data_IF_450112801820
#
_entry.id   IF_450112801820
#
_cell.length_a   1.000
_cell.length_b   1.000
_cell.length_c   1.000
_cell.angle_alpha   90.00
_cell.angle_beta   90.00
_cell.angle_gamma   90.00
#
_symmetry.space_group_name_H-M   'P 1'
#
loop_
_entity.id
_entity.type
_entity.pdbx_description
1 polymer ?
#
# COMPACT_ATOMS: atom_id res chain seq x y z
N UNK A 1 6.93 5.82 -8.51
CA UNK A 1 6.87 4.76 -7.07
C UNK A 1 6.26 4.82 -6.37
N UNK A 2 5.92 3.99 -5.40
CA UNK A 2 5.92 4.59 -3.50
C UNK A 2 6.41 4.17 -2.95
N UNK A 3 7.22 4.49 -2.37
CA UNK A 3 8.88 3.75 -1.89
C UNK A 3 8.80 4.21 -0.08
N UNK A 4 10.00 4.65 0.46
CA UNK A 4 10.57 4.99 1.98
C UNK A 4 11.76 5.94 1.13
N UNK A 5 11.50 6.41 -0.17
CA UNK A 5 12.56 7.22 -0.23
C UNK A 5 11.91 8.95 -0.17
N UNK A 6 13.32 9.70 0.05
CA UNK A 6 12.86 10.92 0.00
C UNK A 6 12.03 11.96 -1.34
N UNK A 7 12.17 11.66 -2.28
CA UNK A 7 11.09 11.51 -3.84
C UNK A 7 9.99 11.25 -3.64
N UNK A 8 9.97 10.29 -2.95
CA UNK A 8 8.14 9.47 -2.40
C UNK A 8 7.83 9.72 -1.44
N UNK A 9 8.32 10.19 -0.27
CA UNK A 9 7.91 11.00 0.97
C UNK A 9 6.47 11.24 0.42
N UNK A 10 5.55 11.14 1.47
CA UNK A 10 3.94 11.93 1.42
C UNK A 10 3.21 10.96 0.35
N UNK A 11 3.68 10.22 -0.43
CA UNK A 11 3.21 9.34 -1.75
C UNK A 11 3.07 8.14 -1.64
N UNK A 12 1.15 7.71 -1.10
CA UNK A 12 1.21 6.08 -0.79
C UNK A 12 -0.04 5.87 -1.37
N UNK A 13 0.62 4.48 -1.80
CA UNK A 13 -0.20 3.60 -2.97
C UNK A 13 -1.99 4.02 -3.01
N UNK A 14 -2.81 4.29 -1.73
CA UNK A 14 -4.38 4.90 -1.65
C UNK A 14 -4.45 5.74 -1.92
N UNK A 15 -3.50 6.96 -2.32
CA UNK A 15 -4.25 7.99 -2.78
C UNK A 15 -5.34 8.29 -4.04
N UNK A 16 -5.47 8.73 -4.17
CA UNK A 16 -6.98 9.24 -5.09
C UNK A 16 -7.14 7.67 -5.62
N UNK A 17 -7.83 6.81 -5.01
CA UNK A 17 -8.81 5.61 -4.94
C UNK A 17 -7.40 4.95 -5.68
N UNK A 18 -6.31 4.84 -5.56
CA UNK A 18 -5.05 4.20 -5.90
C UNK A 18 -4.87 4.34 -7.02
N UNK A 19 -4.80 5.87 -7.56
CA UNK A 19 -4.78 6.27 -9.14
C UNK A 19 -3.72 6.20 -10.09
N UNK A 20 -2.51 5.49 -9.05
CA UNK A 20 -1.36 5.32 -9.92
C UNK A 20 -1.39 3.87 -10.05
N UNK A 21 -1.73 3.11 -9.10
CA UNK A 21 -1.95 1.77 -9.67
C UNK A 21 -2.70 1.70 -11.06
N UNK A 22 -4.08 2.36 -10.70
CA UNK A 22 -4.65 2.32 -12.37
C UNK A 22 -4.03 2.64 -13.23
N UNK A 23 -3.23 3.71 -13.20
CA UNK A 23 -2.39 4.14 -14.66
C UNK A 23 -0.72 2.96 -14.85
N UNK A 24 -0.39 2.26 -13.66
CA UNK A 24 0.51 1.37 -14.03
C UNK A 24 -0.52 0.21 -14.63
N UNK A 25 -1.62 -0.74 -14.21
CA UNK A 25 -2.52 -1.46 -14.93
C UNK A 25 -2.52 -1.23 -16.43
N UNK A 26 -3.08 0.26 -16.54
CA UNK A 26 -3.80 0.81 -17.67
C UNK A 26 -2.27 0.75 -18.99
N UNK A 27 -1.38 0.79 -18.04
CA UNK A 27 0.18 1.10 -19.03
C UNK A 27 1.09 -0.10 -19.62
N UNK A 28 0.51 -1.60 -18.68
CA UNK A 28 1.36 -2.61 -18.88
C UNK A 28 0.64 -3.52 -19.47
N UNK A 29 0.93 -4.30 -19.86
CA UNK A 29 0.21 -5.90 -20.41
C UNK A 29 0.17 -7.22 -19.62
N UNK A 30 1.63 -7.02 -18.63
CA UNK A 30 2.17 -7.57 -17.82
C UNK A 30 1.55 -7.90 -16.02
N UNK A 31 1.54 -9.07 -15.71
CA UNK A 31 1.23 -9.10 -14.04
C UNK A 31 1.36 -7.87 -13.50
N UNK A 32 0.89 -6.90 -12.29
CA UNK A 32 1.21 -5.82 -11.52
C UNK A 32 1.62 -6.51 -10.40
N UNK A 33 2.33 -6.61 -9.56
CA UNK A 33 2.72 -6.97 -8.24
C UNK A 33 2.10 -5.48 -7.37
N UNK A 34 0.58 -5.45 -6.19
CA UNK A 34 0.79 -4.14 -5.88
C UNK A 34 1.62 -4.28 -4.29
N UNK A 35 2.77 -3.37 -4.19
CA UNK A 35 3.38 -3.43 -3.01
C UNK A 35 3.53 -2.09 -2.30
N UNK A 36 3.99 -1.80 -1.61
CA UNK A 36 3.98 -0.63 -0.45
C UNK A 36 2.94 -0.01 0.10
N UNK A 37 3.19 0.40 1.58
CA UNK A 37 1.85 1.74 2.32
C UNK A 37 0.69 0.87 2.41
N UNK A 38 0.63 -0.73 2.24
CA UNK A 38 -0.78 -1.48 2.03
C UNK A 38 -0.96 -1.59 3.39
N UNK A 39 -2.12 -1.23 4.62
CA UNK A 39 -2.05 -0.68 5.92
C UNK A 39 -3.21 -1.75 6.28
N UNK A 40 -4.33 -1.82 5.78
CA UNK A 40 -5.58 -3.03 5.88
C UNK A 40 -5.63 -3.66 4.87
N UNK A 41 -6.40 -4.99 5.58
CA UNK A 41 -7.13 -5.69 4.66
C UNK A 41 -8.16 -4.82 3.69
N UNK A 42 -9.01 -4.50 3.87
CA UNK A 42 -10.02 -3.73 2.57
C UNK A 42 -8.91 -3.18 1.78
N UNK A 43 -8.05 -2.49 1.69
CA UNK A 43 -6.43 -1.71 0.87
C UNK A 43 -6.15 -2.84 0.09
N UNK A 44 -5.96 -3.67 0.73
CA UNK A 44 -5.26 -5.30 -0.20
C UNK A 44 -6.50 -5.91 -1.32
N UNK A 45 -7.69 -5.87 -0.33
CA UNK A 45 -9.13 -6.13 -1.45
C UNK A 45 -8.85 -5.16 -2.32
N UNK A 46 -8.97 -4.06 -2.65
CA UNK A 46 -9.57 -3.12 -3.44
C UNK A 46 -7.77 -3.35 -4.39
N UNK A 47 -6.89 -3.42 -3.84
CA UNK A 47 -5.55 -3.53 -4.99
C UNK A 47 -6.20 -4.81 -5.96
N UNK A 48 -6.76 -5.74 -5.49
CA UNK A 48 -6.84 -6.90 -6.19
C UNK A 48 -8.41 -6.73 -7.15
N UNK A 49 -8.99 -5.93 -6.58
CA UNK A 49 -10.65 -5.94 -7.58
C UNK A 49 -10.06 -4.82 -8.58
N UNK A 50 -8.85 -4.06 -8.45
CA UNK A 50 -8.22 -3.18 -9.50
C UNK A 50 -7.73 -4.12 -11.02
N UNK A 51 -7.46 -4.91 -10.39
CA UNK A 51 -6.43 -6.07 -11.40
C UNK A 51 -4.77 -6.24 -10.85
N UNK A 52 -4.55 -6.36 -9.80
CA UNK A 52 -3.37 -6.21 -9.26
C UNK A 52 -3.29 -7.89 -9.24
N UNK A 53 -2.08 -8.45 -9.72
CA UNK A 53 -2.09 -10.38 -9.77
C UNK A 53 -1.84 -10.69 -8.25
N UNK A 54 -1.00 -9.85 -7.14
CA UNK A 54 -1.17 -10.12 -5.98
C UNK A 54 -0.51 -9.19 -5.36
N UNK A 55 -0.80 -9.06 -4.26
CA UNK A 55 -0.31 -7.88 -2.77
C UNK A 55 0.64 -8.27 -1.94
N UNK A 56 1.84 -7.49 -2.01
CA UNK A 56 2.58 -8.24 -0.91
C UNK A 56 2.41 -6.62 0.15
N UNK A 57 2.44 -7.15 1.19
CA UNK A 57 2.21 -6.86 2.88
C UNK A 57 3.17 -7.38 3.93
N UNK A 58 3.90 -6.32 4.10
CA UNK A 58 4.97 -6.03 5.25
C UNK A 58 4.64 -5.39 6.57
N UNK A 59 4.47 -3.73 6.52
CA UNK A 59 4.61 -3.73 7.82
C UNK A 59 3.46 -3.15 8.42
N UNK A 60 1.89 -3.84 8.12
CA UNK A 60 0.91 -3.74 8.72
C UNK A 60 1.61 -5.58 8.99
N UNK A 61 1.60 -6.26 8.91
CA UNK A 61 2.04 -7.95 9.12
C UNK A 61 3.07 -8.32 10.06
N UNK A 62 4.27 -8.19 9.13
CA UNK A 62 5.53 -9.02 9.79
C UNK A 62 6.64 -7.54 10.84
N UNK A 63 6.06 -6.36 10.83
CA UNK A 63 6.79 -5.16 11.65
C UNK A 63 5.67 -4.85 12.99
N UNK A 64 6.30 -5.40 14.18
CA UNK A 64 5.83 -5.32 15.19
C UNK A 64 5.76 -4.23 15.64
N UNK A 65 6.77 -3.55 15.90
CA UNK A 65 7.08 -2.22 16.21
C UNK A 65 6.44 -1.30 15.68
N UNK A 66 5.95 -1.36 14.23
CA UNK A 66 5.00 0.14 13.56
C UNK A 66 3.58 -0.60 13.38
N UNK A 67 3.17 -1.85 13.69
CA UNK A 67 2.04 -2.30 14.70
C UNK A 67 1.66 -1.62 15.75
N UNK A 68 2.52 -1.74 16.88
CA UNK A 68 2.20 -1.23 18.19
C UNK A 68 2.53 0.26 18.11
N UNK A 69 3.35 0.68 17.34
CA UNK A 69 2.97 2.36 17.42
C UNK A 69 1.92 2.62 16.60
N UNK A 70 1.18 2.13 15.53
CA UNK A 70 -0.23 2.82 15.37
C UNK A 70 -1.19 2.78 16.45
N UNK A 71 -1.11 1.73 17.33
CA UNK A 71 -2.17 1.54 18.31
C UNK A 71 -1.98 2.55 19.47
N UNK A 72 -0.67 2.61 19.80
CA UNK A 72 0.04 3.94 20.93
C UNK A 72 -0.93 5.31 20.59
N UNK A 73 -0.56 5.18 19.01
CA UNK A 73 -0.94 6.60 18.71
C UNK A 73 -2.49 6.56 18.89
N UNK A 74 -3.37 5.61 18.72
CA UNK A 74 -4.67 5.78 18.31
C UNK A 74 -5.35 5.58 19.54
N UNK A 75 -4.85 5.49 20.17
CA UNK A 75 -5.34 4.82 22.03
C UNK A 75 -5.24 6.85 22.43
N UNK A 76 -4.17 7.70 22.07
CA UNK A 76 -3.70 8.65 22.61
C UNK A 76 -2.50 8.92 23.66
N UNK A 77 -1.53 8.30 23.00
CA UNK A 77 0.05 8.31 23.24
C UNK A 77 0.39 10.13 23.26
#
# INVERSE_FOLDING_TARGET
MHGYTAETQGRQLAQDDFCFLREVLAAVGRPVIAEGNVATPAMAARCLALGAHAVVVGGAITRPQQITQRFVQAIGG
#
